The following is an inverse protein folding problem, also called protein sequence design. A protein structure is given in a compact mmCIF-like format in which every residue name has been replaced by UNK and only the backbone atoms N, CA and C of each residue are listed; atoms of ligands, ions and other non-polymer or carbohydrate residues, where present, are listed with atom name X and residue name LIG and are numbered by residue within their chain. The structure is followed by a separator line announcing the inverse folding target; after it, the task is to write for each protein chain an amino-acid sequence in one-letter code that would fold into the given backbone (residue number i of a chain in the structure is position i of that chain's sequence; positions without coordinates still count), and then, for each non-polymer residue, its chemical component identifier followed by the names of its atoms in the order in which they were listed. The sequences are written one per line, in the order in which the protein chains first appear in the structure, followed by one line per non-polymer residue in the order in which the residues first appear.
data_IF_419165423978
#
_entry.id   IF_419165423978
#
_cell.length_a   1.000
_cell.length_b   1.000
_cell.length_c   1.000
_cell.angle_alpha   90.00
_cell.angle_beta   90.00
_cell.angle_gamma   90.00
#
_symmetry.space_group_name_H-M   'P 1'
#
loop_
_entity.id
_entity.type
_entity.pdbx_description
1 polymer ?
#
# COMPACT_ATOMS: atom_id res chain seq x y z
N UNK A 1 9.45 11.35 -3.37
CA UNK A 1 8.59 12.51 -3.04
C UNK A 1 8.95 13.35 -2.33
N UNK A 2 9.79 13.54 -1.76
CA UNK A 2 10.37 14.75 -0.81
C UNK A 2 11.42 14.83 -1.61
N UNK A 3 12.43 14.35 -1.34
CA UNK A 3 13.58 14.42 -2.18
C UNK A 3 13.54 15.48 -4.03
N UNK A 4 12.47 15.07 -4.28
CA UNK A 4 11.89 15.14 -6.03
C UNK A 4 10.94 16.53 -5.71
N UNK A 5 10.58 16.85 -4.19
CA UNK A 5 9.84 18.51 -3.95
C UNK A 5 8.93 18.31 -4.33
N UNK A 6 8.10 17.14 -4.62
CA UNK A 6 6.32 16.58 -5.68
C UNK A 6 5.82 17.93 -4.67
N UNK A 7 5.54 17.98 -3.20
CA UNK A 7 4.59 18.42 -2.42
C UNK A 7 4.39 20.01 -2.95
N UNK A 8 5.60 20.76 -3.59
CA UNK A 8 5.60 21.86 -4.14
C UNK A 8 4.67 22.15 -5.11
N UNK A 9 4.20 21.14 -5.64
CA UNK A 9 2.61 21.35 -6.74
C UNK A 9 1.66 21.62 -6.42
N UNK A 10 0.63 21.59 -5.16
CA UNK A 10 0.13 21.24 -4.50
C UNK A 10 -0.12 22.40 -3.32
N UNK A 11 0.48 23.94 -3.90
CA UNK A 11 0.46 25.18 -3.82
C UNK A 11 0.74 25.45 -2.31
N UNK A 12 1.88 24.78 -1.74
CA UNK A 12 2.19 24.91 -0.14
C UNK A 12 3.78 25.93 -0.63
N UNK A 13 3.89 26.62 0.61
CA UNK A 13 5.06 27.67 0.46
C UNK A 13 6.45 27.24 0.59
N UNK A 14 6.29 25.92 1.62
CA UNK A 14 7.92 25.19 1.85
C UNK A 14 7.53 24.38 2.32
N UNK A 15 8.23 22.91 2.88
CA UNK A 15 8.14 21.48 2.98
C UNK A 15 7.40 21.52 4.13
N UNK A 16 7.80 22.98 5.45
CA UNK A 16 6.87 22.83 6.73
C UNK A 16 5.68 23.18 6.52
N UNK A 17 4.96 24.26 5.50
CA UNK A 17 3.97 24.48 4.97
C UNK A 17 3.04 23.44 4.28
N UNK A 18 3.47 22.19 4.10
CA UNK A 18 3.23 21.39 3.45
C UNK A 18 2.96 20.23 4.87
N UNK A 19 4.04 19.56 5.50
CA UNK A 19 3.85 18.73 6.50
C UNK A 19 2.83 19.92 7.55
N UNK A 20 2.39 20.60 8.03
CA UNK A 20 1.50 21.28 8.62
C UNK A 20 0.10 20.91 8.23
N UNK A 21 -0.19 21.56 7.02
CA UNK A 21 -1.26 21.75 6.11
C UNK A 21 -2.26 20.40 5.83
N UNK A 22 -0.95 19.75 5.51
CA UNK A 22 -1.24 18.26 4.53
C UNK A 22 -1.37 17.12 6.03
N UNK A 23 -0.22 17.24 6.33
CA UNK A 23 0.16 16.28 7.59
C UNK A 23 -0.61 16.14 8.67
N UNK A 24 -0.21 16.99 9.72
CA UNK A 24 -1.02 17.92 10.95
C UNK A 24 -2.70 18.37 10.61
N UNK A 25 -2.59 19.04 9.66
CA UNK A 25 -3.82 19.11 9.54
C UNK A 25 -5.12 18.08 9.47
N UNK A 26 -4.69 17.09 8.61
CA UNK A 26 -5.31 15.85 8.21
C UNK A 26 -4.96 14.92 9.84
N UNK A 27 -4.31 14.87 10.58
CA UNK A 27 -4.40 14.27 11.80
C UNK A 27 -5.25 14.64 13.13
N UNK A 28 -4.71 15.80 12.88
CA UNK A 28 -5.53 16.65 14.25
C UNK A 28 -7.41 16.57 13.80
N UNK A 29 -7.65 16.45 12.78
CA UNK A 29 -9.08 16.26 12.78
C UNK A 29 -9.48 14.99 13.00
N UNK A 30 -8.81 13.82 13.47
CA UNK A 30 -8.80 12.23 13.97
C UNK A 30 -9.44 12.18 14.81
N UNK A 31 -9.93 11.57 15.91
CA UNK A 31 -10.12 10.57 17.24
C UNK A 31 -9.10 9.68 17.53
N UNK A 32 -8.15 10.52 18.63
CA UNK A 32 -6.98 9.59 19.16
C UNK A 32 -7.25 8.23 19.50
N UNK A 33 -8.48 7.77 20.08
CA UNK A 33 -8.66 6.39 20.40
C UNK A 33 -9.05 5.72 19.10
N UNK A 34 -9.26 6.57 18.17
CA UNK A 34 -9.88 5.55 16.69
C UNK A 34 -8.52 5.22 16.38
N UNK A 35 -7.70 6.21 16.25
CA UNK A 35 -6.09 5.83 15.73
C UNK A 35 -5.34 4.88 16.12
N UNK A 36 -5.30 4.54 17.84
CA UNK A 36 -5.05 3.48 18.55
C UNK A 36 -5.41 2.55 18.11
N UNK A 37 -7.14 2.14 17.73
CA UNK A 37 -7.81 1.25 18.06
C UNK A 37 -7.46 0.77 16.05
N UNK A 38 -6.65 1.64 15.18
CA UNK A 38 -6.44 1.36 13.63
C UNK A 38 -5.17 0.97 13.59
N UNK A 39 -4.17 1.34 14.57
CA UNK A 39 -2.95 1.02 14.63
C UNK A 39 -2.73 -0.56 15.73
N UNK A 40 -3.72 -0.83 15.93
CA UNK A 40 -3.63 -1.68 17.04
C UNK A 40 -3.83 -2.98 16.59
N UNK A 41 -5.36 -2.55 15.22
CA UNK A 41 -5.87 -3.95 14.09
C UNK A 41 -4.89 -4.04 13.14
N UNK A 42 -4.05 -2.96 12.89
CA UNK A 42 -2.90 -3.33 11.76
C UNK A 42 -1.65 -4.20 12.25
N UNK A 43 -1.19 -3.93 13.57
CA UNK A 43 -0.15 -4.50 14.45
C UNK A 43 -0.41 -5.84 14.12
N UNK A 44 -1.99 -6.12 14.71
CA UNK A 44 -2.46 -7.64 14.76
C UNK A 44 -2.57 -8.50 13.26
N UNK A 45 -2.14 -7.90 12.13
CA UNK A 45 -3.13 -7.98 10.89
C UNK A 45 -2.09 -9.55 10.49
N UNK A 46 -2.79 -10.87 10.59
CA UNK A 46 -2.03 -12.07 10.65
C UNK A 46 -2.92 -12.88 10.07
N UNK A 47 -2.93 -13.32 8.90
CA UNK A 47 -4.05 -14.42 7.80
C UNK A 47 -3.55 -15.73 8.91
N UNK A 48 -2.74 -16.00 9.29
CA UNK A 48 -2.66 -17.50 9.64
C UNK A 48 -2.80 -17.29 11.21
N UNK A 49 -2.36 -16.56 11.84
CA UNK A 49 -3.42 -16.76 13.49
C UNK A 49 -5.01 -17.37 13.50
N UNK A 50 -5.20 -18.59 13.19
CA UNK A 50 -6.15 -18.83 13.20
C UNK A 50 -6.33 -20.29 13.01
N UNK A 51 -7.13 -21.26 13.52
CA UNK A 51 -7.48 -22.72 14.02
C UNK A 51 -6.96 -23.47 12.47
N UNK A 52 -7.66 -23.14 11.65
CA UNK A 52 -7.22 -23.41 10.56
C UNK A 52 -5.70 -23.69 9.72
N UNK A 53 -5.08 -22.89 10.32
CA UNK A 53 -3.48 -22.31 9.59
C UNK A 53 -2.72 -22.74 10.73
N UNK A 54 -3.34 -21.85 12.23
CA UNK A 54 -1.82 -22.42 13.10
C UNK A 54 -0.49 -21.42 13.16
N UNK A 55 -0.63 -20.28 12.46
CA UNK A 55 0.37 -19.56 12.09
C UNK A 55 1.24 -20.34 11.07
N UNK A 56 0.69 -20.94 10.23
CA UNK A 56 1.84 -21.18 9.07
C UNK A 56 0.97 -20.03 8.05
N UNK A 57 1.75 -19.74 7.94
CA UNK A 57 1.70 -18.04 6.94
C UNK A 57 1.74 -18.34 5.83
N UNK A 58 2.55 -19.32 5.20
CA UNK A 58 2.85 -20.38 3.83
C UNK A 58 1.83 -20.94 3.79
N UNK A 59 1.20 -21.62 4.51
CA UNK A 59 -0.21 -22.25 3.78
C UNK A 59 -1.21 -21.61 3.99
N UNK A 60 -1.48 -20.10 4.89
CA UNK A 60 -2.41 -19.50 4.90
C UNK A 60 -2.48 -19.00 3.50
N UNK A 61 -1.11 -18.25 2.83
CA UNK A 61 -1.37 -17.20 1.59
C UNK A 61 -1.55 -18.33 0.58
N UNK A 62 -0.97 -19.81 0.49
CA UNK A 62 -0.99 -21.07 -0.53
C UNK A 62 -2.51 -21.53 -0.75
N UNK A 63 -3.73 -21.30 0.38
CA UNK A 63 -4.75 -21.79 0.31
C UNK A 63 -6.11 -20.64 -0.51
N UNK A 64 -5.36 -19.23 -1.03
CA UNK A 64 -6.16 -18.19 -1.55
C UNK A 64 -6.12 -18.55 -3.56
N UNK A 65 -7.45 -18.96 -3.02
CA UNK A 65 -7.72 -19.36 -4.91
C UNK A 65 -7.73 -18.19 -5.69
N UNK A 66 -8.65 -16.99 -5.01
CA UNK A 66 -8.64 -15.67 -5.85
C UNK A 66 -7.69 -15.19 -6.92
N UNK A 67 -7.92 -15.00 -7.87
CA UNK A 67 -6.74 -14.43 -9.00
C UNK A 67 -6.28 -12.86 -8.50
N UNK A 68 -4.95 -12.73 -8.02
CA UNK A 68 -4.37 -11.18 -7.08
C UNK A 68 -3.47 -10.96 -8.43
N UNK A 69 -3.53 -9.64 -8.04
CA UNK A 69 -2.15 -8.63 -9.00
C UNK A 69 -1.54 -8.50 -7.35
N UNK A 70 -0.24 -8.55 -6.61
CA UNK A 70 0.60 -7.66 -5.61
C UNK A 70 0.90 -6.61 -6.31
N UNK A 71 0.70 -5.42 -6.37
CA UNK A 71 1.27 -4.35 -7.11
C UNK A 71 2.07 -3.16 -6.05
N UNK A 72 3.11 -3.72 -5.30
CA UNK A 72 3.73 -2.46 -4.50
C UNK A 72 4.60 -1.44 -4.85
N UNK A 73 4.54 -0.86 -4.37
CA UNK A 73 5.42 0.23 -5.21
C UNK A 73 6.93 0.47 -4.58
N UNK A 74 7.60 0.73 -6.02
CA UNK A 74 9.16 0.60 -5.51
C UNK A 74 9.63 1.19 -4.79
N UNK A 75 9.49 1.98 -4.00
CA UNK A 75 9.89 3.26 -2.92
C UNK A 75 8.92 3.23 -1.70
N UNK A 76 8.50 2.24 -1.83
CA UNK A 76 7.30 2.27 -0.65
C UNK A 76 8.52 1.50 0.58
N UNK A 77 8.21 2.28 2.08
CA UNK A 77 9.31 2.38 3.35
C UNK A 77 8.79 0.99 3.88
N UNK A 78 7.29 0.78 3.73
CA UNK A 78 7.14 -0.31 5.11
C UNK A 78 6.25 -0.97 4.45
N UNK A 79 5.37 -1.62 2.89
CA UNK A 79 5.67 -2.34 2.36
C UNK A 79 6.42 -3.06 1.00
N UNK A 80 7.39 -3.27 1.71
CA UNK A 80 8.49 -3.17 0.86
C UNK A 80 8.26 -4.39 -0.57
N UNK A 81 8.66 -3.86 -1.53
CA UNK A 81 8.98 -4.93 -2.78
C UNK A 81 9.41 -6.28 -2.35
N UNK A 82 10.36 -6.66 -1.61
CA UNK A 82 11.04 -7.70 -1.28
C UNK A 82 10.15 -8.24 -0.14
N UNK A 83 9.24 -8.31 0.74
CA UNK A 83 7.93 -8.94 1.38
C UNK A 83 7.01 -8.85 0.68
N UNK A 84 6.50 -8.09 -0.53
CA UNK A 84 5.46 -8.56 -1.01
C UNK A 84 6.24 -9.63 -2.24
N UNK A 85 7.00 -9.58 -2.69
CA UNK A 85 7.99 -11.01 -3.78
C UNK A 85 7.31 -11.94 -3.12
N UNK A 86 8.35 -11.79 -1.75
CA UNK A 86 8.29 -13.27 -0.63
C UNK A 86 6.83 -14.12 -0.70
N UNK A 87 5.62 -12.88 -0.78
CA UNK A 87 4.72 -13.22 -0.23
C UNK A 87 3.81 -13.84 -1.68
N UNK A 88 3.86 -12.86 -2.42
CA UNK A 88 3.22 -13.45 -3.75
C UNK A 88 4.14 -14.90 -4.15
N UNK A 89 5.34 -15.30 -4.10
CA UNK A 89 5.94 -16.34 -4.13
C UNK A 89 5.01 -18.19 -3.91
N UNK A 90 4.36 -17.59 -2.51
CA UNK A 90 3.39 -18.41 -1.95
C UNK A 90 1.93 -18.39 -2.39
N UNK A 91 1.49 -17.17 -3.23
CA UNK A 91 0.26 -17.66 -3.39
C UNK A 91 -0.01 -18.06 -5.18
N UNK A 92 -0.93 -19.20 -4.90
CA UNK A 92 -0.56 -20.04 -6.59
C UNK A 92 -1.12 -18.69 -7.67
N UNK A 93 -2.35 -18.21 -7.63
CA UNK A 93 -2.77 -17.56 -8.99
C UNK A 93 -2.91 -16.08 -8.69
N UNK A 94 -1.27 -15.43 -8.11
CA UNK A 94 -0.92 -14.22 -7.85
C UNK A 94 0.11 -14.12 -9.21
N UNK A 95 -0.20 -12.73 -9.67
CA UNK A 95 1.22 -12.05 -10.32
C UNK A 95 1.67 -11.27 -9.30
N UNK A 96 2.94 -10.81 -9.71
CA UNK A 96 3.81 -9.83 -8.69
C UNK A 96 3.63 -8.41 -9.88
N UNK A 97 3.07 -7.40 -9.95
CA UNK A 97 3.51 -5.58 -10.68
C UNK A 97 3.91 -5.17 -10.20
N UNK A 98 5.14 -4.77 -9.90
CA UNK A 98 5.75 -3.48 -9.06
C UNK A 98 5.43 -2.26 -9.53
N UNK A 99 5.31 -1.59 -8.98
CA UNK A 99 4.68 -0.01 -9.44
C UNK A 99 5.87 1.11 -9.19
N UNK A 100 6.38 1.22 -10.44
CA UNK A 100 7.74 2.12 -10.42
C UNK A 100 7.41 3.73 -10.25
N UNK A 101 7.33 4.06 -9.02
CA UNK A 101 6.96 5.04 -8.50
C UNK A 101 7.97 5.76 -7.06
N UNK A 102 7.94 7.23 -7.87
CA UNK A 102 8.69 7.82 -6.52
C UNK A 102 7.67 8.30 -5.55
N UNK A 103 6.10 7.88 -5.17
CA UNK A 103 5.43 8.60 -4.36
C UNK A 103 5.38 7.55 -3.31
N UNK A 104 6.21 6.28 -2.94
CA UNK A 104 6.18 5.83 -2.11
C UNK A 104 4.94 5.04 -1.92
N UNK A 105 4.31 4.85 -0.67
CA UNK A 105 3.59 3.89 -0.64
C UNK A 105 2.35 4.90 -1.27
N UNK A 106 2.17 6.09 -1.32
CA UNK A 106 0.89 7.00 -2.04
C UNK A 106 0.70 6.25 -3.23
N UNK A 107 1.47 5.93 -4.01
CA UNK A 107 1.53 5.23 -5.16
C UNK A 107 0.12 4.15 -5.72
N UNK A 108 -0.25 3.11 -4.18
CA UNK A 108 -1.51 2.40 -4.18
C UNK A 108 -2.46 3.46 -3.90
N UNK A 109 -2.28 4.41 -3.42
CA UNK A 109 -3.62 6.00 -3.59
C UNK A 109 -3.35 6.28 -4.13
N UNK A 110 -3.38 6.55 -5.71
CA UNK A 110 -2.62 7.54 -6.67
C UNK A 110 -3.45 8.76 -7.15
N UNK A 111 -4.11 9.77 -5.73
CA UNK A 111 -4.99 10.76 -6.19
C UNK A 111 -4.15 11.31 -6.35
N UNK A 112 -3.04 11.89 -6.56
CA UNK A 112 -2.27 13.27 -7.00
C UNK A 112 -1.65 12.40 -8.33
N UNK A 113 -1.43 11.41 -9.00
CA UNK A 113 -0.59 10.96 -10.04
C UNK A 113 -1.32 10.00 -11.00
N UNK A 114 -1.88 10.56 -12.05
CA UNK A 114 -2.37 10.15 -12.74
C UNK A 114 -1.68 8.94 -13.79
N UNK A 115 -0.69 9.02 -13.86
CA UNK A 115 0.46 8.04 -14.20
C UNK A 115 0.07 6.73 -13.43
N UNK A 116 0.68 6.78 -12.28
CA UNK A 116 0.18 5.55 -11.22
C UNK A 116 -1.12 5.29 -11.07
N UNK A 117 -1.89 6.11 -11.34
CA UNK A 117 -3.62 5.61 -11.36
C UNK A 117 -3.89 5.01 -12.96
N UNK A 118 -3.04 5.25 -14.03
CA UNK A 118 -3.31 4.70 -15.49
C UNK A 118 -2.74 2.50 -14.82
N UNK A 119 -1.62 3.19 -14.21
CA UNK A 119 -1.16 1.49 -14.12
C UNK A 119 -2.02 0.80 -13.11
N UNK A 120 -2.86 1.04 -12.20
CA UNK A 120 -3.23 0.53 -11.07
C UNK A 120 -4.76 0.20 -12.20
N UNK A 121 -5.35 1.29 -12.75
CA UNK A 121 -6.39 0.81 -14.03
C UNK A 121 -6.48 -0.26 -14.91
N UNK A 122 -5.03 -0.38 -15.58
CA UNK A 122 -4.77 -1.35 -16.36
C UNK A 122 -4.85 -2.52 -15.81
N UNK A 123 -4.16 -2.40 -14.44
CA UNK A 123 -4.21 -3.93 -13.72
C UNK A 123 -5.43 -4.51 -13.37
N UNK A 124 -6.37 -3.43 -13.31
CA UNK A 124 -8.09 -4.01 -13.03
C UNK A 124 -8.32 -4.56 -13.77
N UNK A 125 -8.50 -3.94 -15.20
CA UNK A 125 -8.97 -4.14 -16.52
C UNK A 125 -8.56 -5.45 -16.78
N UNK A 126 -7.28 -5.93 -16.66
CA UNK A 126 -6.50 -7.47 -16.97
C UNK A 126 -7.03 -8.16 -16.22
N UNK A 127 -7.46 -8.25 -14.80
CA UNK A 127 -8.09 -8.94 -14.06
C UNK A 127 -9.42 -9.07 -14.57
N UNK A 128 -10.20 -8.16 -14.76
CA UNK A 128 -11.41 -8.29 -15.17
C UNK A 128 -12.06 -8.75 -15.88
N UNK A 129 -10.78 -8.89 -17.46
CA UNK A 129 -11.52 -9.59 -18.55
C UNK A 129 -10.52 -10.75 -18.95
N UNK A 130 -9.84 -11.66 -17.57
CA UNK A 130 -9.49 -13.04 -17.75
C UNK A 130 -10.21 -13.50 -17.29
#
# INVERSE_FOLDING_TARGET
FYRERLWEGAGFASLEDYLVRAWEGNFLRRNGEDLLSMIDTWYQSDISDNTLYNGDLARALGAITARAIIMPSTTDLYFTLADSEAETRLMPNAELRPIRSIWGHRAGNPLQCAADEAILRTAVQALLAS
#
